data_IF_012454455652
#
_entry.id   IF_012454455652
#
_cell.length_a   1.000
_cell.length_b   1.000
_cell.length_c   1.000
_cell.angle_alpha   90.00
_cell.angle_beta   90.00
_cell.angle_gamma   90.00
#
_symmetry.space_group_name_H-M   'P 1'
#
loop_
_entity.id
_entity.type
_entity.pdbx_description
1 polymer ?
#
# COMPACT_ATOMS: atom_id res chain seq x y z
N UNK A 1 19.17 1.12 8.19
CA UNK A 1 18.83 0.14 7.32
C UNK A 1 18.32 0.93 5.86
N UNK A 2 18.98 0.93 4.97
CA UNK A 2 18.04 1.75 3.20
C UNK A 2 17.08 0.21 2.61
N UNK A 3 15.66 0.73 2.65
CA UNK A 3 14.79 -0.14 1.78
C UNK A 3 14.93 -0.43 0.49
N UNK A 4 14.88 -1.48 0.41
CA UNK A 4 14.87 -1.98 -1.08
C UNK A 4 13.62 -1.45 -1.71
N UNK A 5 13.81 -0.40 -2.93
CA UNK A 5 12.17 -0.36 -3.56
C UNK A 5 11.66 -1.43 -4.51
N UNK A 6 12.83 -1.86 -4.78
CA UNK A 6 12.88 -3.34 -5.91
C UNK A 6 11.87 -4.39 -5.66
N UNK A 7 12.48 -4.77 -3.80
CA UNK A 7 11.73 -5.31 -2.68
C UNK A 7 10.68 -4.91 -2.61
N UNK A 8 10.00 -3.52 -2.65
CA UNK A 8 8.91 -3.35 -1.68
C UNK A 8 7.85 -3.18 -3.26
N UNK A 9 8.33 -2.86 -4.27
CA UNK A 9 7.49 -3.60 -5.51
C UNK A 9 7.41 -4.48 -6.06
N UNK A 10 8.04 -5.48 -5.31
CA UNK A 10 7.81 -6.92 -6.15
C UNK A 10 6.78 -7.25 -4.52
N UNK A 11 6.69 -7.14 -3.65
CA UNK A 11 5.54 -7.55 -2.63
C UNK A 11 4.17 -6.96 -2.75
N UNK A 12 4.05 -5.64 -3.24
CA UNK A 12 2.74 -4.96 -4.19
C UNK A 12 2.18 -5.87 -5.10
N UNK A 13 3.03 -7.09 -5.57
CA UNK A 13 2.05 -8.72 -6.67
C UNK A 13 1.42 -9.27 -5.31
N UNK A 14 -0.20 -9.24 -5.49
CA UNK A 14 -0.94 -9.74 -4.75
C UNK A 14 -2.03 -10.71 -5.73
N UNK A 15 -2.02 -12.06 -4.90
CA UNK A 15 -3.10 -12.79 -5.25
C UNK A 15 -4.93 -12.04 -5.46
N UNK A 16 -5.16 -11.50 -4.62
CA UNK A 16 -6.36 -10.59 -4.84
C UNK A 16 -6.58 -9.83 -5.99
N UNK A 17 -7.23 -9.93 -7.09
CA UNK A 17 -6.95 -8.87 -7.95
C UNK A 17 -7.59 -7.07 -8.11
N UNK A 18 -8.34 -7.32 -6.60
CA UNK A 18 -8.75 -5.95 -6.51
C UNK A 18 -7.79 -4.62 -5.92
N UNK A 19 -6.95 -5.50 -5.10
CA UNK A 19 -5.84 -4.99 -3.94
C UNK A 19 -4.51 -5.07 -5.35
N UNK A 20 -4.11 -5.88 -6.12
CA UNK A 20 -3.56 -5.95 -7.70
C UNK A 20 -3.55 -4.40 -8.14
N UNK A 21 -4.66 -4.32 -8.59
CA UNK A 21 -5.14 -3.47 -9.46
C UNK A 21 -4.81 -1.84 -8.80
N UNK A 22 -5.15 -2.10 -7.35
CA UNK A 22 -4.98 -0.95 -6.34
C UNK A 22 -3.20 -0.60 -6.48
N UNK A 23 -2.67 -1.67 -6.32
CA UNK A 23 -1.22 -1.37 -5.89
C UNK A 23 -0.63 -1.08 -7.90
N UNK A 24 -0.79 -1.40 -8.69
CA UNK A 24 -0.56 -1.50 -9.80
C UNK A 24 -0.52 -0.15 -10.48
N UNK A 25 -1.98 0.47 -9.90
CA UNK A 25 -2.06 2.51 -9.71
C UNK A 25 -1.15 2.74 -9.17
N UNK A 26 -0.89 2.49 -8.11
CA UNK A 26 -0.38 3.11 -6.70
C UNK A 26 1.47 3.26 -7.69
N UNK A 27 1.73 2.46 -7.59
CA UNK A 27 2.60 1.77 -8.20
C UNK A 27 3.19 3.05 -9.37
N UNK A 28 2.43 3.23 -10.43
CA UNK A 28 2.64 4.06 -11.43
C UNK A 28 2.70 5.51 -11.03
N UNK A 29 1.97 5.87 -10.21
CA UNK A 29 1.77 7.74 -10.11
C UNK A 29 2.18 7.69 -8.45
N UNK A 30 2.79 7.32 -7.97
CA UNK A 30 3.16 7.33 -6.39
C UNK A 30 4.84 6.97 -5.93
N UNK A 31 4.69 5.75 -6.34
CA UNK A 31 6.27 4.71 -6.12
C UNK A 31 7.25 6.07 -6.32
N UNK A 32 7.06 6.38 -7.20
CA UNK A 32 8.89 7.04 -7.61
C UNK A 32 8.68 8.09 -6.63
N UNK A 33 7.78 9.01 -6.39
CA UNK A 33 7.89 10.26 -5.68
C UNK A 33 7.61 9.90 -3.88
N UNK A 34 7.47 8.76 -3.71
CA UNK A 34 7.88 7.99 -2.15
C UNK A 34 8.87 8.87 -1.62
N UNK A 35 9.12 9.68 -0.43
CA UNK A 35 10.36 9.67 0.40
C UNK A 35 10.16 8.11 1.29
N UNK A 36 11.17 8.37 2.32
CA UNK A 36 11.63 7.34 2.89
C UNK A 36 11.21 6.64 4.06
N UNK A 37 10.55 7.61 4.84
CA UNK A 37 9.45 7.68 5.77
C UNK A 37 8.23 6.21 5.43
N UNK A 38 7.64 7.09 4.15
CA UNK A 38 6.37 6.69 3.26
C UNK A 38 6.80 5.11 3.01
N UNK A 39 7.91 4.94 2.31
CA UNK A 39 8.56 3.62 2.14
C UNK A 39 8.22 2.70 2.81
N UNK A 40 8.53 3.15 3.85
CA UNK A 40 9.14 2.53 5.49
C UNK A 40 7.36 2.00 5.74
N UNK A 41 6.49 3.07 5.48
CA UNK A 41 5.54 2.98 6.04
C UNK A 41 4.79 1.29 5.01
N UNK A 42 5.04 1.61 4.11
CA UNK A 42 4.58 0.62 2.93
C UNK A 42 5.45 -0.89 2.81
N UNK A 43 6.57 -0.79 3.10
CA UNK A 43 7.02 -1.89 3.57
C UNK A 43 6.05 -2.62 4.64
N UNK A 44 6.27 -1.66 5.94
CA UNK A 44 5.62 -1.98 7.05
C UNK A 44 3.85 -2.59 6.86
N UNK A 45 3.23 -2.12 6.16
CA UNK A 45 1.98 -2.37 5.55
C UNK A 45 1.86 -3.31 4.84
N UNK A 46 2.57 -3.60 3.93
CA UNK A 46 2.66 -5.12 3.05
C UNK A 46 3.45 -6.23 3.91
N UNK A 47 3.71 -5.94 4.95
CA UNK A 47 3.40 -7.12 5.90
C UNK A 47 1.92 -7.94 6.30
N UNK A 48 1.21 -7.09 6.14
CA UNK A 48 -0.08 -7.45 6.89
C UNK A 48 -0.93 -8.91 5.92
N UNK A 49 -1.10 -9.50 5.89
CA UNK A 49 -2.19 -10.64 4.92
C UNK A 49 -2.98 -9.30 3.93
N UNK A 50 -3.41 -10.40 2.93
CA UNK A 50 -4.04 -9.10 1.58
C UNK A 50 -5.45 -9.19 1.97
N UNK A 51 -6.37 -10.10 2.84
CA UNK A 51 -7.64 -9.65 3.37
C UNK A 51 -7.48 -8.40 4.06
N UNK A 52 -6.78 -8.43 5.40
CA UNK A 52 -6.26 -7.25 6.30
C UNK A 52 -6.24 -6.19 5.28
N UNK A 53 -5.12 -6.13 4.60
CA UNK A 53 -4.72 -4.73 4.17
C UNK A 53 -5.88 -4.26 2.96
N UNK A 54 -6.91 -5.09 2.28
CA UNK A 54 -8.07 -4.88 1.56
C UNK A 54 -9.07 -4.54 2.36
N UNK A 55 -9.26 -5.00 3.65
CA UNK A 55 -10.47 -4.64 4.76
C UNK A 55 -10.14 -2.85 4.87
N UNK A 56 -8.84 -2.55 4.84
CA UNK A 56 -8.47 -0.98 5.82
C UNK A 56 -8.98 -0.29 4.47
N UNK A 57 -7.75 -0.68 3.40
CA UNK A 57 -8.50 -0.25 1.73
C UNK A 57 -9.67 0.37 1.12
N UNK A 58 -10.31 -1.32 1.92
CA UNK A 58 -11.99 -1.08 0.83
C UNK A 58 -12.64 -0.25 2.09
N UNK A 59 -12.50 0.00 3.35
CA UNK A 59 -12.96 1.20 4.08
C UNK A 59 -14.04 0.06 5.21
N UNK A 60 -13.71 -1.38 4.70
CA UNK A 60 -14.17 -2.46 6.26
C UNK A 60 -13.65 -2.70 7.37
N UNK A 61 -12.50 -2.06 7.82
CA UNK A 61 -11.44 -1.91 8.49
C UNK A 61 -10.99 -0.83 8.98
N UNK A 62 -11.13 -0.16 10.09
CA UNK A 62 -10.40 1.03 10.17
C UNK A 62 -8.98 0.74 10.30
N UNK A 63 -7.78 1.75 10.22
CA UNK A 63 -6.70 1.79 9.97
C UNK A 63 -6.74 1.95 11.60
N UNK A 64 -5.28 0.81 12.55
CA UNK A 64 -5.41 1.35 14.33
C UNK A 64 -3.89 1.94 14.03
N UNK A 65 -3.27 2.23 12.99
CA UNK A 65 -1.95 3.05 13.11
C UNK A 65 -1.87 3.93 12.39
N UNK A 66 -0.95 4.96 13.04
CA UNK A 66 -1.24 6.72 12.45
C UNK A 66 -0.33 6.42 11.54
N UNK A 67 0.47 6.11 11.39
CA UNK A 67 1.44 5.78 10.30
C UNK A 67 1.22 5.64 9.24
N UNK A 68 0.01 4.93 9.44
CA UNK A 68 -0.32 4.15 8.04
C UNK A 68 -2.05 4.87 7.56
N UNK A 69 -2.48 5.69 8.22
CA UNK A 69 -3.63 6.43 7.66
C UNK A 69 -3.18 7.33 6.34
N UNK A 70 -1.74 7.89 6.25
CA UNK A 70 -1.90 8.38 4.85
C UNK A 70 -1.58 7.42 3.43
N UNK A 71 -0.70 6.16 3.97
CA UNK A 71 -0.91 5.65 3.36
C UNK A 71 -1.97 4.50 2.25
N UNK A 72 -2.93 4.77 3.31
CA UNK A 72 -4.28 3.92 3.34
C UNK A 72 -5.24 4.53 2.64
N UNK A 73 -4.91 6.26 2.88
CA UNK A 73 -5.75 7.40 2.12
C UNK A 73 -5.37 7.42 0.36
N UNK A 74 -3.92 7.25 0.17
CA UNK A 74 -3.24 7.40 -1.09
C UNK A 74 -3.97 5.57 -1.53
N UNK A 75 -3.84 4.42 -0.99
CA UNK A 75 -4.21 3.43 -1.69
C UNK A 75 -5.57 3.79 -2.18
N UNK A 76 -6.45 4.25 -1.00
CA UNK A 76 -8.33 4.90 -1.11
C UNK A 76 -8.48 5.54 -2.37
N UNK A 77 -7.61 6.29 -2.85
CA UNK A 77 -7.65 7.08 -3.51
C UNK A 77 -7.76 6.64 -4.81
N UNK A 78 -6.72 5.23 -5.18
CA UNK A 78 -6.97 5.10 -6.15
C UNK A 78 -7.73 4.16 -6.89
N UNK A 79 -8.71 3.67 -6.20
CA UNK A 79 -9.97 2.81 -6.00
C UNK A 79 -10.78 3.12 -7.28
N UNK A 80 -10.57 4.16 -7.26
CA UNK A 80 -12.11 4.88 -7.72
C UNK A 80 -11.52 5.11 -9.78
N UNK A 81 -10.92 4.71 -10.12
CA UNK A 81 -10.41 4.54 -11.28
C UNK A 81 -10.80 3.69 -12.53
#
# INVERSE_FOLDING_TARGET
MSINRGRVRWQCRRALLELDLVFTRFLQEHFDSLDESQLADLDDLLKCEDHDLWAMVNGSKPCTERRWEEMIAMLRAQRAG
#
